data_IF_829043408316
#
_entry.id   IF_829043408316
#
_cell.length_a   1.000
_cell.length_b   1.000
_cell.length_c   1.000
_cell.angle_alpha   90.00
_cell.angle_beta   90.00
_cell.angle_gamma   90.00
#
_symmetry.space_group_name_H-M   'P 1'
#
loop_
_entity.id
_entity.type
_entity.pdbx_description
1 polymer ?
#
# COMPACT_ATOMS: atom_id res chain seq x y z
N UNK A 1 -35.03 36.64 -40.04
CA UNK A 1 -33.67 35.67 -40.36
C UNK A 1 -33.01 35.05 -39.07
N UNK A 2 -33.31 33.87 -38.42
CA UNK A 2 -33.09 33.17 -37.53
C UNK A 2 -31.83 33.21 -37.47
N UNK A 3 -30.94 33.02 -36.23
CA UNK A 3 -29.96 32.17 -35.93
C UNK A 3 -29.59 32.00 -34.76
N UNK A 4 -30.41 31.17 -33.30
CA UNK A 4 -29.98 31.02 -32.34
C UNK A 4 -28.41 30.12 -32.13
N UNK A 5 -27.54 30.51 -32.06
CA UNK A 5 -26.31 30.24 -32.22
C UNK A 5 -25.93 29.48 -30.65
N UNK A 6 -26.62 28.14 -30.53
CA UNK A 6 -26.15 27.32 -29.69
C UNK A 6 -25.12 26.84 -29.49
N UNK A 7 -23.96 27.28 -28.21
CA UNK A 7 -22.98 26.97 -28.52
C UNK A 7 -23.32 25.71 -27.15
N UNK A 8 -22.27 24.42 -27.96
CA UNK A 8 -22.14 23.37 -27.58
C UNK A 8 -21.92 23.11 -26.27
N UNK A 9 -22.03 22.66 -25.19
CA UNK A 9 -21.71 23.03 -23.67
C UNK A 9 -21.69 20.75 -24.21
N UNK A 10 -19.90 21.35 -23.71
CA UNK A 10 -19.40 19.75 -24.24
C UNK A 10 -19.23 18.95 -22.86
N UNK A 11 -20.31 18.58 -22.97
CA UNK A 11 -20.02 17.59 -21.81
C UNK A 11 -19.38 16.70 -21.54
N UNK A 12 -17.92 17.64 -20.46
CA UNK A 12 -16.80 16.63 -19.93
C UNK A 12 -17.29 15.58 -18.83
N UNK A 13 -17.61 14.08 -19.68
CA UNK A 13 -17.81 13.07 -18.83
C UNK A 13 -16.77 12.89 -17.90
N UNK A 14 -17.04 13.31 -16.70
CA UNK A 14 -15.59 12.68 -15.52
C UNK A 14 -16.32 11.13 -15.42
N UNK A 15 -15.57 10.48 -16.23
CA UNK A 15 -15.81 9.15 -16.30
C UNK A 15 -14.43 8.94 -15.32
N UNK A 16 -14.23 8.84 -14.19
CA UNK A 16 -13.73 8.82 -13.16
C UNK A 16 -13.97 6.49 -13.17
N UNK A 17 -12.76 6.15 -13.51
CA UNK A 17 -13.11 4.59 -13.33
C UNK A 17 -12.83 3.78 -11.73
N UNK A 18 -13.98 3.43 -11.26
CA UNK A 18 -14.31 3.22 -9.53
C UNK A 18 -12.91 2.15 -9.53
N UNK A 19 -12.40 2.16 -8.80
CA UNK A 19 -11.35 0.92 -8.21
C UNK A 19 -12.25 0.05 -7.23
N UNK A 20 -12.49 -1.43 -7.45
CA UNK A 20 -13.27 -1.48 -6.64
C UNK A 20 -12.86 -2.60 -5.10
N UNK A 21 -13.48 -2.18 -3.67
CA UNK A 21 -12.92 -2.47 -2.94
C UNK A 21 -12.70 -4.19 -2.84
N UNK A 22 -11.68 -4.49 -2.36
CA UNK A 22 -10.76 -5.97 -2.35
C UNK A 22 -9.92 -6.44 -3.72
N UNK A 23 -9.84 -5.45 -4.36
CA UNK A 23 -8.63 -5.55 -5.53
C UNK A 23 -7.49 -5.66 -4.54
N UNK A 24 -6.92 -7.10 -5.33
CA UNK A 24 -5.74 -7.37 -5.30
C UNK A 24 -4.54 -6.14 -5.77
N UNK A 25 -4.00 -6.04 -4.44
CA UNK A 25 -2.21 -4.95 -4.47
C UNK A 25 -1.23 -5.68 -4.13
N UNK A 26 -0.39 -6.23 -4.62
CA UNK A 26 1.27 -6.70 -3.93
C UNK A 26 1.93 -5.43 -4.11
N UNK A 27 2.65 -5.75 -2.81
CA UNK A 27 3.25 -4.82 -2.41
C UNK A 27 4.84 -5.49 -1.95
N UNK A 28 5.60 -5.31 -2.72
CA UNK A 28 7.24 -5.04 -1.72
C UNK A 28 7.60 -4.18 -1.25
N UNK A 29 8.84 -4.69 -0.48
CA UNK A 29 8.99 -4.06 0.35
C UNK A 29 10.60 -3.39 -0.21
N UNK A 30 11.81 -2.72 -0.65
CA UNK A 30 12.28 -2.20 -1.72
C UNK A 30 13.29 -2.11 -0.20
N UNK A 31 13.68 -2.02 0.99
CA UNK A 31 14.63 -2.30 1.76
C UNK A 31 14.16 -3.11 2.86
N UNK A 32 14.82 -3.85 3.26
CA UNK A 32 15.08 -4.75 4.58
C UNK A 32 15.10 -4.28 5.53
N UNK A 33 13.74 -4.49 6.44
CA UNK A 33 13.44 -3.92 7.75
C UNK A 33 13.86 -5.29 8.95
N UNK A 34 15.10 -4.93 9.34
CA UNK A 34 15.18 -5.19 11.04
C UNK A 34 15.11 -4.59 12.19
N UNK A 35 14.63 -5.41 13.04
CA UNK A 35 13.95 -5.45 14.15
C UNK A 35 14.70 -3.95 15.27
N UNK A 36 16.58 -4.41 15.01
CA UNK A 36 17.56 -3.98 15.59
C UNK A 36 17.85 -2.35 14.96
N UNK A 37 17.52 -2.21 13.53
CA UNK A 37 17.86 -0.78 13.34
C UNK A 37 16.79 -0.22 13.15
N UNK A 38 16.89 1.30 13.30
CA UNK A 38 15.63 2.02 13.10
C UNK A 38 15.47 2.80 11.79
N UNK A 39 15.20 1.88 11.03
CA UNK A 39 15.03 2.23 9.33
C UNK A 39 13.54 2.76 9.07
N UNK A 40 13.18 3.65 8.31
CA UNK A 40 11.88 4.04 8.11
C UNK A 40 12.05 3.23 7.10
N UNK A 41 11.25 1.74 6.67
CA UNK A 41 10.89 0.74 5.98
C UNK A 41 9.89 1.60 4.87
N UNK A 42 10.67 0.89 3.42
CA UNK A 42 10.27 1.70 2.13
C UNK A 42 9.28 0.50 1.10
N UNK A 43 8.36 0.67 1.15
CA UNK A 43 7.67 -0.44 0.23
C UNK A 43 6.54 -0.01 -1.10
N UNK A 44 6.69 -0.43 -2.10
CA UNK A 44 6.22 -0.02 -3.17
C UNK A 44 5.50 -1.01 -4.00
N UNK A 45 4.58 -0.24 -4.62
CA UNK A 45 3.25 -1.66 -5.40
C UNK A 45 4.38 -2.03 -6.46
N UNK A 46 4.25 -3.40 -6.82
CA UNK A 46 5.10 -4.23 -7.42
C UNK A 46 4.87 -4.55 -8.81
N UNK A 47 3.08 -4.28 -9.05
CA UNK A 47 2.78 -4.23 -10.56
C UNK A 47 1.44 -2.92 -10.50
N UNK A 48 1.59 -2.45 -11.80
CA UNK A 48 0.28 -2.22 -12.17
C UNK A 48 -1.35 -2.76 -11.84
N UNK A 49 -1.78 -1.65 -11.24
CA UNK A 49 -3.29 -1.91 -11.11
C UNK A 49 -4.02 -1.67 -11.88
N UNK A 50 -5.06 -2.48 -12.55
CA UNK A 50 -5.97 -2.14 -13.91
C UNK A 50 -7.21 -2.16 -13.29
N UNK A 51 -8.04 -1.16 -13.89
CA UNK A 51 -9.23 -1.54 -14.08
C UNK A 51 -10.04 -0.92 -15.28
N UNK A 52 -10.71 -1.89 -15.64
CA UNK A 52 -11.52 -1.21 -17.11
C UNK A 52 -10.48 -1.22 -18.18
N UNK A 53 -9.00 -1.81 -18.36
CA UNK A 53 -8.22 -1.44 -18.90
C UNK A 53 -7.53 0.20 -19.16
N UNK A 54 -7.81 0.56 -17.58
CA UNK A 54 -6.62 1.96 -17.43
C UNK A 54 -6.17 1.84 -16.35
N UNK A 55 -4.73 2.25 -15.87
CA UNK A 55 -4.05 1.74 -14.96
C UNK A 55 -4.36 2.75 -13.97
N UNK A 56 -4.73 2.43 -12.98
CA UNK A 56 -5.17 3.38 -11.52
C UNK A 56 -3.99 3.48 -10.59
N UNK A 57 -3.61 2.29 -10.72
CA UNK A 57 -1.92 2.37 -9.54
C UNK A 57 -0.49 1.90 -9.80
N UNK A 58 -0.18 2.83 -10.16
CA UNK A 58 1.86 2.45 -11.20
C UNK A 58 2.30 1.63 -9.98
N UNK A 59 2.83 0.65 -10.69
CA UNK A 59 4.42 0.19 -10.51
C UNK A 59 5.13 1.18 -9.83
N UNK A 60 5.69 1.02 -8.65
CA UNK A 60 6.81 1.82 -8.15
C UNK A 60 5.91 2.81 -6.98
N UNK A 61 4.33 3.20 -7.09
CA UNK A 61 4.02 3.95 -6.34
C UNK A 61 4.39 3.22 -4.67
N UNK A 62 4.64 5.11 -4.10
CA UNK A 62 5.03 4.30 -2.68
C UNK A 62 3.83 3.86 -1.91
N UNK A 63 3.90 2.78 -1.08
CA UNK A 63 3.16 2.53 0.09
C UNK A 63 3.74 2.82 1.68
N UNK A 64 2.80 3.72 2.07
CA UNK A 64 2.57 4.08 3.70
C UNK A 64 2.34 2.76 4.62
N UNK A 65 3.79 2.36 5.25
CA UNK A 65 3.59 1.27 6.00
C UNK A 65 3.70 1.84 7.53
N UNK A 66 2.96 0.83 8.22
CA UNK A 66 3.16 0.91 9.86
C UNK A 66 4.42 -0.23 10.31
N UNK A 67 5.44 0.10 10.95
CA UNK A 67 6.41 -1.12 11.41
C UNK A 67 5.95 -1.00 12.93
N UNK A 68 5.26 -2.04 13.64
CA UNK A 68 5.19 -2.37 14.99
C UNK A 68 6.43 -3.60 15.36
N UNK A 69 7.38 -2.46 16.10
CA UNK A 69 8.66 -3.86 17.08
C UNK A 69 8.28 -3.81 18.26
N UNK A 70 8.30 -5.20 18.80
CA UNK A 70 8.85 -5.31 19.96
C UNK A 70 9.89 -6.21 20.41
N UNK A 71 10.84 -5.51 20.92
CA UNK A 71 12.26 -6.55 21.85
C UNK A 71 12.02 -7.64 22.71
N UNK A 72 12.84 -8.61 22.35
CA UNK A 72 12.49 -9.59 23.43
C UNK A 72 12.56 -8.79 24.90
N UNK A 73 11.94 -9.20 25.98
CA UNK A 73 11.90 -9.33 26.98
C UNK A 73 12.53 -10.04 27.89
N UNK A 74 13.64 -10.20 28.02
CA UNK A 74 13.58 -11.64 29.05
C UNK A 74 14.84 -12.36 28.13
N UNK A 75 15.61 -13.57 29.05
CA UNK A 75 16.48 -14.63 28.11
C UNK A 75 15.07 -15.43 27.58
N UNK A 76 15.44 -15.89 26.81
CA UNK A 76 14.46 -16.92 25.58
C UNK A 76 13.24 -16.88 25.37
N UNK A 77 12.97 -15.49 25.43
CA UNK A 77 11.72 -14.70 24.74
C UNK A 77 11.63 -14.10 23.62
N UNK A 78 10.97 -14.49 21.98
CA UNK A 78 10.89 -14.18 21.18
C UNK A 78 10.87 -12.58 20.90
N UNK A 79 11.56 -11.41 20.31
CA UNK A 79 11.12 -10.58 19.63
C UNK A 79 10.11 -10.63 18.65
N UNK A 80 8.88 -9.63 18.19
CA UNK A 80 8.11 -9.76 16.70
C UNK A 80 8.91 -8.71 16.34
N UNK A 81 8.56 -8.98 14.53
CA UNK A 81 8.68 -7.39 13.98
C UNK A 81 7.03 -8.10 13.25
N UNK A 82 5.97 -7.05 12.70
CA UNK A 82 5.05 -7.05 12.24
C UNK A 82 4.94 -5.70 11.55
N UNK A 83 4.35 -5.64 10.00
CA UNK A 83 4.33 -4.54 8.97
C UNK A 83 2.95 -4.62 8.68
N UNK A 84 2.45 -3.45 8.62
CA UNK A 84 0.76 -3.33 7.89
C UNK A 84 1.00 -2.09 6.52
N UNK A 85 0.35 -2.47 5.91
CA UNK A 85 0.47 -1.29 4.93
C UNK A 85 -1.21 -0.49 5.24
N UNK A 86 -1.57 0.49 5.07
CA UNK A 86 -2.07 1.24 5.34
C UNK A 86 -2.66 2.12 4.18
N UNK A 87 -2.06 2.54 3.32
CA UNK A 87 -2.44 3.93 2.25
C UNK A 87 -1.38 3.48 0.90
N UNK A 88 -1.96 4.11 -0.14
CA UNK A 88 -1.42 4.63 -1.48
C UNK A 88 -2.02 5.45 -2.21
N UNK A 89 -1.14 6.14 -2.88
CA UNK A 89 -1.63 7.11 -4.21
C UNK A 89 -1.87 6.42 -5.11
N UNK A 90 -3.24 6.99 -5.84
CA UNK A 90 -3.31 6.67 -7.19
C UNK A 90 -3.01 6.94 -8.12
N UNK A 91 -3.01 7.28 -9.29
CA UNK A 91 -2.39 8.29 -10.44
C UNK A 91 -3.27 9.21 -11.15
N UNK A 92 -4.42 9.23 -9.99
CA UNK A 92 -5.10 10.58 -9.98
C UNK A 92 -5.11 11.47 -8.95
N UNK A 93 -4.18 10.96 -7.96
CA UNK A 93 -3.25 11.71 -7.04
C UNK A 93 -4.63 11.45 -5.23
N UNK A 94 -5.41 10.52 -5.71
CA UNK A 94 -6.27 10.33 -4.40
C UNK A 94 -5.35 9.41 -3.55
N UNK A 95 -5.44 9.21 -2.26
CA UNK A 95 -5.06 8.36 -1.30
C UNK A 95 -6.06 7.11 -1.43
N UNK A 96 -5.43 6.50 -1.51
CA UNK A 96 -6.46 5.11 -1.22
C UNK A 96 -5.55 3.96 -0.32
N UNK A 97 -7.35 3.53 0.58
CA UNK A 97 -7.00 3.10 1.81
C UNK A 97 -6.53 1.38 1.45
N UNK A 98 -5.45 0.87 1.99
CA UNK A 98 -5.18 -0.41 2.39
C UNK A 98 -5.76 -1.51 3.14
N UNK A 99 -6.73 -2.06 2.74
CA UNK A 99 -7.20 -3.21 3.59
C UNK A 99 -6.48 -4.22 3.64
N UNK A 100 -4.98 -4.92 3.68
CA UNK A 100 -3.47 -5.40 3.93
C UNK A 100 -3.64 -6.03 4.98
N UNK A 101 -3.35 -7.53 4.85
CA UNK A 101 -2.80 -8.43 6.22
C UNK A 101 -2.36 -7.88 6.84
N UNK A 102 -1.50 -8.43 8.21
CA UNK A 102 -0.52 -7.91 8.82
C UNK A 102 0.34 -9.18 8.45
N UNK A 103 1.82 -8.96 7.94
CA UNK A 103 2.99 -9.91 8.00
C UNK A 103 3.08 -9.68 9.52
N UNK A 104 3.00 -10.69 10.29
CA UNK A 104 3.97 -10.94 11.34
C UNK A 104 5.27 -12.15 10.92
N UNK A 105 6.09 -11.35 11.78
CA UNK A 105 7.24 -12.34 11.80
C UNK A 105 8.03 -12.57 13.60
N UNK A 106 8.17 -13.87 13.86
CA UNK A 106 8.66 -13.63 15.26
C UNK A 106 10.40 -14.41 15.10
N UNK A 107 11.05 -13.25 16.02
CA UNK A 107 12.51 -14.40 16.15
C UNK A 107 12.73 -15.43 16.80
N UNK A 108 13.43 -16.12 15.67
CA UNK A 108 13.81 -17.84 16.38
C UNK A 108 14.34 -17.83 17.93
N UNK A 109 14.12 -17.50 19.09
CA UNK A 109 14.58 -17.37 20.08
C UNK A 109 14.80 -19.17 20.94
N UNK A 110 15.31 -19.67 20.56
CA UNK A 110 15.84 -21.20 20.94
C UNK A 110 16.71 -20.96 22.39
N UNK A 111 16.96 -20.13 23.06
CA UNK A 111 18.17 -19.91 23.63
C UNK A 111 17.37 -20.14 25.05
N UNK A 112 17.50 -21.42 26.05
CA UNK A 112 16.50 -21.54 26.99
C UNK A 112 15.40 -22.60 27.52
N UNK A 113 15.93 -23.38 26.46
CA UNK A 113 14.70 -24.89 26.78
C UNK A 113 16.00 -25.74 26.80
N UNK A 114 16.25 -26.37 27.91
CA UNK A 114 16.99 -27.06 28.46
C UNK A 114 16.13 -28.05 29.23
#
# INVERSE_FOLDING_TARGET
>A
MTALMFCGISWASWGGTPLVRGTALQVRIVEPIDSKTMTEAVAVVEYDVKANGKVLIKNGTPVQIQVQRKKARGIGRPGFLSVRSLSTQAADGQTILLSGGVLKVEGQSNKGLV
#
